data_IF_004031189161
#
_entry.id   IF_004031189161
#
_cell.length_a   1.000
_cell.length_b   1.000
_cell.length_c   1.000
_cell.angle_alpha   90.00
_cell.angle_beta   90.00
_cell.angle_gamma   90.00
#
_symmetry.space_group_name_H-M   'P 1'
#
loop_
_entity.id
_entity.type
_entity.pdbx_description
1 polymer ?
#
# COMPACT_ATOMS: atom_id res chain seq x y z
N UNK A 1 -20.79 9.91 -4.14
CA UNK A 1 -20.06 8.78 -4.05
C UNK A 1 -20.52 7.38 -4.01
N UNK A 2 -21.03 6.95 -5.11
CA UNK A 2 -21.92 6.26 -5.58
C UNK A 2 -21.38 4.45 -5.26
N UNK A 3 -20.07 4.72 -6.16
CA UNK A 3 -19.31 3.72 -6.61
C UNK A 3 -19.12 2.71 -5.17
N UNK A 4 -18.71 3.28 -3.99
CA UNK A 4 -17.76 2.90 -2.88
C UNK A 4 -19.09 1.63 -2.33
N UNK A 5 -20.39 2.39 -2.38
CA UNK A 5 -21.46 1.70 -1.44
C UNK A 5 -21.47 0.08 -2.30
N UNK A 6 -21.71 0.48 -4.12
CA UNK A 6 -21.51 -0.82 -4.52
C UNK A 6 -20.40 -2.11 -4.43
N UNK A 7 -19.50 -1.63 -4.69
CA UNK A 7 -18.34 -2.13 -4.17
C UNK A 7 -18.33 -2.99 -3.07
N UNK A 8 -18.68 -2.17 -1.94
CA UNK A 8 -19.00 -2.86 -0.05
C UNK A 8 -19.69 -3.83 -0.83
N UNK A 9 -21.05 -3.94 -1.26
CA UNK A 9 -22.45 -4.62 -1.21
C UNK A 9 -21.58 -5.66 -2.22
N UNK A 10 -21.29 -5.39 -3.33
CA UNK A 10 -20.58 -6.81 -4.35
C UNK A 10 -19.37 -7.50 -3.04
N UNK A 11 -18.50 -6.86 -2.68
CA UNK A 11 -17.52 -7.77 -1.56
C UNK A 11 -18.35 -8.45 -0.76
N UNK A 12 -19.51 -7.64 0.29
CA UNK A 12 -20.33 -8.22 1.41
C UNK A 12 -20.81 -9.73 0.59
N UNK A 13 -21.28 -9.63 -0.54
CA UNK A 13 -22.01 -10.85 -0.63
C UNK A 13 -21.23 -12.03 -1.51
N UNK A 14 -20.26 -11.43 -1.92
CA UNK A 14 -18.69 -12.63 -2.45
C UNK A 14 -18.56 -13.31 -1.04
N UNK A 15 -18.39 -12.41 0.06
CA UNK A 15 -17.84 -12.77 1.53
C UNK A 15 -18.97 -13.96 1.88
N UNK A 16 -19.62 -13.73 1.79
CA UNK A 16 -20.96 -14.48 2.68
C UNK A 16 -21.07 -16.01 1.72
N UNK A 17 -21.16 -15.76 0.52
CA UNK A 17 -20.97 -16.95 -1.07
C UNK A 17 -19.89 -18.10 -0.38
N UNK A 18 -18.56 -17.08 0.50
CA UNK A 18 -17.04 -18.25 0.83
C UNK A 18 -17.13 -18.22 2.20
N UNK A 19 -17.54 -17.56 2.99
CA UNK A 19 -17.22 -17.76 4.03
C UNK A 19 -18.56 -18.51 4.83
N UNK A 20 -19.87 -18.08 4.55
CA UNK A 20 -20.68 -18.84 5.30
C UNK A 20 -21.72 -17.53 6.04
N UNK A 21 -23.07 -17.83 5.98
CA UNK A 21 -23.78 -16.47 6.69
C UNK A 21 -23.57 -15.98 7.93
N UNK A 22 -23.24 -16.52 8.61
CA UNK A 22 -22.88 -16.38 10.09
C UNK A 22 -22.02 -15.31 10.76
N UNK A 23 -20.67 -15.14 9.82
CA UNK A 23 -20.05 -13.98 10.57
C UNK A 23 -20.45 -12.46 10.73
N UNK A 24 -19.99 -12.04 11.91
CA UNK A 24 -20.48 -10.81 12.17
C UNK A 24 -19.74 -9.94 11.43
N UNK A 25 -18.85 -10.12 10.53
CA UNK A 25 -18.91 -8.83 10.11
C UNK A 25 -18.48 -9.32 8.48
N UNK A 26 -18.92 -8.29 7.39
CA UNK A 26 -19.27 -8.25 6.09
C UNK A 26 -17.70 -8.62 5.52
N UNK A 27 -16.54 -8.52 5.34
CA UNK A 27 -15.43 -8.49 4.98
C UNK A 27 -14.48 -9.64 6.35
N UNK A 28 -13.22 -10.29 5.95
CA UNK A 28 -12.47 -11.19 6.42
C UNK A 28 -11.43 -10.14 6.73
N UNK A 29 -11.04 -9.02 6.22
CA UNK A 29 -10.04 -8.58 6.19
C UNK A 29 -10.22 -6.92 5.86
N UNK A 30 -9.29 -6.33 6.09
CA UNK A 30 -9.49 -4.14 5.85
C UNK A 30 -8.82 -4.37 4.35
N UNK A 31 -9.01 -3.61 3.47
CA UNK A 31 -8.44 -3.06 2.57
C UNK A 31 -8.79 -1.76 1.77
N UNK A 32 -7.46 -1.12 1.46
CA UNK A 32 -6.98 -0.23 0.70
C UNK A 32 -7.90 -0.12 -0.61
N UNK A 33 -8.74 1.29 -0.71
CA UNK A 33 -9.26 1.71 -2.04
C UNK A 33 -8.40 2.84 -3.28
N UNK A 34 -7.80 2.75 -4.05
CA UNK A 34 -7.48 4.11 -4.36
C UNK A 34 -8.10 4.40 -5.87
N UNK A 35 -9.10 5.45 -5.94
CA UNK A 35 -9.87 5.82 -7.06
C UNK A 35 -9.16 7.35 -7.24
N UNK A 36 -8.52 7.88 -8.73
CA UNK A 36 -8.31 8.92 -8.80
C UNK A 36 -7.30 9.60 -7.64
N UNK A 37 -7.75 10.68 -7.38
CA UNK A 37 -6.55 11.37 -6.25
C UNK A 37 -7.40 10.94 -4.75
N UNK A 38 -8.04 9.75 -4.73
CA UNK A 38 -8.91 9.59 -3.15
C UNK A 38 -8.15 8.46 -2.61
N UNK A 39 -8.15 7.98 -1.65
CA UNK A 39 -7.51 6.90 -0.85
C UNK A 39 -8.59 6.47 0.44
N UNK A 40 -9.30 5.34 -0.11
CA UNK A 40 -10.24 4.72 0.93
C UNK A 40 -9.33 3.81 1.75
N UNK A 41 -9.68 3.68 2.85
CA UNK A 41 -9.68 2.52 4.35
C UNK A 41 -10.59 2.09 4.39
N UNK A 42 -11.21 1.18 4.06
CA UNK A 42 -12.32 -0.06 3.81
C UNK A 42 -12.22 -1.27 5.30
N UNK A 43 -13.09 -1.29 6.34
CA UNK A 43 -12.42 -1.74 8.00
C UNK A 43 -13.38 -2.91 7.66
N UNK A 44 -13.38 -3.98 8.35
CA UNK A 44 -14.01 -5.43 8.62
C UNK A 44 -15.05 -5.12 8.43
N UNK A 45 -15.64 -4.56 9.28
CA UNK A 45 -17.27 -4.08 9.88
C UNK A 45 -18.06 -3.26 8.69
N UNK A 46 -17.18 -2.59 7.74
CA UNK A 46 -17.74 -1.50 6.42
C UNK A 46 -17.76 -0.29 6.78
N UNK A 47 -16.82 -0.38 8.01
CA UNK A 47 -16.86 1.42 7.73
C UNK A 47 -15.42 1.81 6.55
N UNK A 48 -16.54 3.02 6.27
CA UNK A 48 -15.35 3.72 4.86
C UNK A 48 -14.18 4.90 5.61
N UNK A 49 -13.03 5.34 5.82
CA UNK A 49 -12.57 6.16 6.15
C UNK A 49 -11.93 6.77 4.54
N UNK A 50 -11.95 7.88 4.60
CA UNK A 50 -11.40 8.66 3.70
C UNK A 50 -9.78 9.13 4.14
N UNK A 51 -8.42 8.69 3.25
CA UNK A 51 -7.23 8.92 3.93
C UNK A 51 -6.63 10.16 3.78
N UNK A 52 -5.98 11.36 4.08
CA UNK A 52 -5.77 12.61 3.88
C UNK A 52 -4.60 12.32 2.85
N UNK A 53 -3.60 11.59 3.46
CA UNK A 53 -2.37 11.24 2.81
C UNK A 53 -1.81 10.00 2.35
N UNK A 54 -1.64 9.01 3.69
CA UNK A 54 -0.84 8.17 3.23
C UNK A 54 -1.71 7.05 4.40
N UNK A 55 -1.56 5.51 3.69
CA UNK A 55 -2.33 4.63 4.55
C UNK A 55 -1.10 3.39 4.41
N UNK A 56 -1.31 2.53 5.56
CA UNK A 56 -0.59 0.84 5.63
C UNK A 56 -2.19 -0.25 5.84
N UNK A 57 -1.88 -1.09 6.08
CA UNK A 57 -2.40 -2.42 6.45
C UNK A 57 -1.89 -3.21 6.31
N UNK A 58 -1.85 -4.58 6.83
CA UNK A 58 -1.14 -5.87 6.82
C UNK A 58 -0.77 -5.91 8.44
N UNK A 59 -0.15 -6.68 8.57
CA UNK A 59 1.28 -7.21 9.32
C UNK A 59 2.29 -6.09 10.01
N UNK A 60 2.93 -5.45 8.22
CA UNK A 60 3.74 -4.49 8.40
C UNK A 60 3.49 -3.11 8.85
N UNK A 61 2.31 -3.03 8.89
CA UNK A 61 1.76 -1.88 8.81
C UNK A 61 2.16 -0.91 9.34
N UNK A 62 2.71 -0.68 11.12
CA UNK A 62 3.17 0.14 11.75
C UNK A 62 4.22 0.72 11.58
N UNK A 63 5.74 -0.09 10.82
CA UNK A 63 6.69 0.01 10.45
C UNK A 63 6.36 1.05 9.02
N UNK A 64 5.84 0.57 8.38
CA UNK A 64 5.72 1.12 7.20
C UNK A 64 4.84 2.64 7.44
N UNK A 65 4.43 2.73 8.17
CA UNK A 65 3.20 4.24 8.46
C UNK A 65 4.41 5.14 9.53
N UNK A 66 5.37 4.18 10.15
CA UNK A 66 6.37 5.50 10.70
C UNK A 66 7.25 5.93 9.26
N UNK A 67 7.70 5.27 8.98
CA UNK A 67 8.66 5.57 7.76
C UNK A 67 7.69 6.49 6.68
N UNK A 68 7.01 5.98 6.48
CA UNK A 68 5.91 7.31 5.70
C UNK A 68 5.82 8.56 6.44
N UNK A 69 5.33 8.70 7.69
CA UNK A 69 5.76 10.09 7.98
C UNK A 69 6.88 10.90 8.25
N UNK A 70 7.78 9.97 7.96
CA UNK A 70 9.92 10.46 8.69
C UNK A 70 10.01 10.66 6.80
N UNK A 71 9.04 10.79 5.95
CA UNK A 71 9.85 10.70 4.53
C UNK A 71 9.31 11.55 3.26
N UNK A 72 8.65 11.91 4.07
CA UNK A 72 7.26 13.49 3.36
C UNK A 72 8.10 14.08 2.25
N UNK A 73 9.42 14.48 2.34
CA UNK A 73 9.87 15.19 1.61
C UNK A 73 10.61 14.60 0.79
N UNK A 74 10.35 13.26 0.22
CA UNK A 74 10.90 12.75 -0.61
C UNK A 74 10.20 11.97 -1.92
N UNK A 75 10.50 11.66 -3.03
CA UNK A 75 10.06 11.15 -4.20
C UNK A 75 8.76 9.95 -3.58
N UNK A 76 7.80 10.12 -4.23
CA UNK A 76 7.20 9.24 -3.80
C UNK A 76 7.01 7.63 -3.57
N UNK A 77 7.92 7.37 -5.12
CA UNK A 77 8.37 5.76 -4.86
C UNK A 77 9.64 5.67 -3.95
N UNK A 78 10.35 6.50 -3.97
CA UNK A 78 11.20 6.35 -2.90
C UNK A 78 10.63 5.66 -1.33
N UNK A 79 9.78 7.05 -1.53
CA UNK A 79 8.93 6.75 0.07
C UNK A 79 8.36 4.94 0.22
N UNK A 80 7.77 4.82 -0.94
CA UNK A 80 6.91 3.54 -0.82
C UNK A 80 7.98 2.60 -1.11
N UNK A 81 9.26 2.53 -1.44
CA UNK A 81 9.81 0.96 -0.82
C UNK A 81 10.60 1.50 0.41
N UNK A 82 11.13 2.26 0.91
CA UNK A 82 11.36 2.64 2.41
C UNK A 82 10.27 2.21 3.55
N UNK A 83 9.21 2.57 2.81
CA UNK A 83 7.94 2.23 3.71
C UNK A 83 7.34 0.49 4.02
N UNK A 84 7.76 -0.47 2.71
CA UNK A 84 7.66 -1.60 2.22
C UNK A 84 8.93 -2.26 3.09
N UNK A 85 10.06 -1.87 2.64
CA UNK A 85 11.60 -2.02 3.19
C UNK A 85 11.60 -2.46 4.96
N UNK A 86 11.03 -0.81 5.64
CA UNK A 86 10.70 -1.43 6.94
C UNK A 86 10.02 -2.03 7.47
N UNK A 87 8.67 -2.58 6.56
CA UNK A 87 7.53 -3.19 6.52
C UNK A 87 8.20 -4.72 6.63
N UNK A 88 9.11 -5.32 5.95
CA UNK A 88 9.81 -6.24 5.74
C UNK A 88 10.78 -6.55 6.95
N UNK A 89 11.56 -5.37 7.27
CA UNK A 89 12.20 -5.77 8.92
C UNK A 89 11.15 -6.53 9.58
N UNK A 90 10.20 -5.63 9.95
CA UNK A 90 9.32 -6.54 10.87
C UNK A 90 8.46 -7.49 11.16
N UNK A 91 8.42 -7.98 9.60
CA UNK A 91 7.27 -9.17 9.42
C UNK A 91 7.48 -9.93 7.86
N UNK A 92 7.74 -11.33 8.41
CA UNK A 92 7.63 -12.38 7.91
C UNK A 92 7.37 -12.58 6.67
N UNK A 93 5.63 -12.02 6.80
CA UNK A 93 5.12 -11.80 5.64
C UNK A 93 5.11 -10.72 4.38
N UNK A 94 6.10 -10.05 4.77
CA UNK A 94 6.64 -8.69 3.52
C UNK A 94 7.66 -9.06 3.12
N UNK A 95 8.19 -9.39 1.88
CA UNK A 95 9.08 -9.18 0.93
C UNK A 95 9.51 -8.81 -0.17
N UNK A 96 10.57 -8.63 -0.77
CA UNK A 96 10.82 -7.53 -1.95
C UNK A 96 10.39 -9.21 -3.03
N UNK A 97 10.43 -8.77 -4.23
CA UNK A 97 10.32 -7.82 -4.96
C UNK A 97 9.18 -7.24 -4.54
N UNK A 98 8.93 -5.67 -4.61
CA UNK A 98 7.67 -5.35 -4.44
C UNK A 98 7.17 -4.75 -5.39
N UNK A 99 5.24 -4.58 -5.05
CA UNK A 99 4.50 -4.75 -6.56
C UNK A 99 3.90 -2.33 -6.29
N UNK A 100 3.96 -2.22 -7.63
CA UNK A 100 3.80 -0.51 -7.01
C UNK A 100 2.86 -0.24 -8.58
N UNK A 101 1.98 0.63 -8.31
CA UNK A 101 1.06 1.03 -8.93
C UNK A 101 0.78 2.44 -8.81
N UNK A 102 0.46 3.05 -10.70
CA UNK A 102 0.14 4.72 -9.82
C UNK A 102 -0.60 4.22 -10.58
N UNK A 103 -2.36 5.08 -10.26
CA UNK A 103 -3.70 4.97 -10.22
C UNK A 103 -4.05 5.87 -11.96
N UNK A 104 -2.57 6.80 -12.19
CA UNK A 104 -3.06 7.52 -13.61
C UNK A 104 -2.64 6.56 -14.74
N UNK A 105 -1.61 5.81 -13.93
CA UNK A 105 -0.77 4.60 -15.79
C UNK A 105 -1.40 3.48 -15.64
N UNK A 106 -2.08 3.00 -14.34
CA UNK A 106 -2.60 1.29 -14.23
C UNK A 106 -1.71 0.55 -14.63
N UNK A 107 -0.04 0.54 -14.70
CA UNK A 107 0.86 -0.07 -14.72
C UNK A 107 1.30 -0.88 -13.44
N UNK A 108 1.24 -2.25 -13.40
CA UNK A 108 1.99 -2.47 -12.40
C UNK A 108 3.14 -2.71 -12.26
N UNK A 109 3.85 -2.10 -11.32
CA UNK A 109 5.60 -1.94 -11.25
C UNK A 109 6.61 -2.87 -10.05
N UNK A 110 7.00 -3.69 -10.52
CA UNK A 110 7.75 -5.02 -9.27
C UNK A 110 9.67 -4.13 -9.44
N UNK A 111 9.02 -3.38 -8.25
CA UNK A 111 10.79 -2.98 -7.61
C UNK A 111 11.02 -3.33 -6.57
N UNK A 112 12.36 -3.67 -6.52
CA UNK A 112 13.40 -3.81 -5.19
C UNK A 112 14.20 -2.71 -4.68
N UNK A 113 14.21 -2.96 -3.38
CA UNK A 113 15.35 -2.11 -2.42
C UNK A 113 16.09 -2.32 -3.10
N UNK A 114 17.25 -3.48 -3.60
CA UNK A 114 18.42 -3.35 -4.23
C UNK A 114 18.48 -2.57 -5.32
N UNK A 115 17.58 -2.44 -6.10
CA UNK A 115 17.69 -1.60 -7.52
C UNK A 115 18.21 -0.03 -7.02
N UNK A 116 17.45 0.61 -6.09
CA UNK A 116 17.35 1.86 -5.90
C UNK A 116 18.47 2.33 -5.10
N UNK A 117 19.21 1.46 -4.22
CA UNK A 117 20.68 1.38 -3.73
C UNK A 117 21.47 1.71 -4.84
N UNK A 118 21.73 1.00 -5.79
CA UNK A 118 22.53 0.71 -6.77
C UNK A 118 22.71 1.96 -7.83
N UNK A 119 21.52 2.27 -7.94
CA UNK A 119 21.06 3.76 -8.75
C UNK A 119 21.98 4.87 -8.04
N UNK A 120 21.89 5.19 -6.54
CA UNK A 120 22.39 5.96 -5.91
C UNK A 120 23.41 6.11 -6.12
N UNK A 121 24.43 5.12 -5.77
CA UNK A 121 25.71 4.65 -6.00
C UNK A 121 26.32 5.27 -7.27
N UNK A 122 25.77 5.27 -8.51
CA UNK A 122 26.05 5.52 -9.78
C UNK A 122 26.16 6.60 -9.93
N UNK A 123 25.21 7.79 -9.35
CA UNK A 123 25.05 8.86 -9.67
C UNK A 123 26.17 9.76 -8.99
N UNK A 124 26.40 8.95 -7.71
CA UNK A 124 27.54 9.55 -6.86
C UNK A 124 29.33 9.12 -7.38
N UNK A 125 29.34 8.36 -8.32
CA UNK A 125 30.91 7.80 -8.83
C UNK A 125 30.84 9.23 -10.04
N UNK A 126 29.97 9.60 -10.95
CA UNK A 126 30.50 10.49 -11.87
C UNK A 126 30.55 11.92 -11.36
N UNK A 127 30.05 12.24 -10.44
CA UNK A 127 30.54 13.84 -9.87
C UNK A 127 32.34 13.59 -8.91
N UNK A 128 33.07 12.81 -9.37
CA UNK A 128 34.13 12.53 -8.76
C UNK A 128 35.09 12.89 -9.75
N UNK A 129 35.09 12.65 -11.22
CA UNK A 129 36.09 12.83 -11.75
C UNK A 129 35.89 13.84 -12.39
N UNK A 130 35.84 15.53 -12.12
CA UNK A 130 36.54 16.84 -12.83
C UNK A 130 37.88 17.30 -12.08
#
# INVERSE_FOLDING_TARGET
>A
METVPIIFDTMRNYSKIVDGEDKPQPFASSFLWAYKDHLFHIMPDGLVEEVEDYEAIGSGADAALASLKHTTDEPIYDRLIKALDAAADISLYVADPYVVMDTNECELQTLSYEYFNDNDNEETADNNNN
#
